data_IF_132106756706
#
_entry.id   IF_132106756706
#
_cell.length_a   1.000
_cell.length_b   1.000
_cell.length_c   1.000
_cell.angle_alpha   90.00
_cell.angle_beta   90.00
_cell.angle_gamma   90.00
#
_symmetry.space_group_name_H-M   'P 1'
#
loop_
_entity.id
_entity.type
_entity.pdbx_description
1 polymer ?
#
# COMPACT_ATOMS: atom_id res chain seq x y z
N UNK A 1 52.77 32.21 0.25
CA UNK A 1 52.02 31.26 0.76
C UNK A 1 51.86 31.89 2.50
N UNK A 2 50.10 31.36 2.50
CA UNK A 2 49.47 31.95 3.60
C UNK A 2 49.33 30.10 4.74
N UNK A 3 50.38 30.53 5.56
CA UNK A 3 50.52 29.38 7.02
C UNK A 3 49.33 30.00 7.61
N UNK A 4 48.35 28.97 7.88
CA UNK A 4 47.04 28.53 8.15
C UNK A 4 47.65 28.13 10.02
N UNK A 5 47.73 28.68 11.05
CA UNK A 5 47.87 28.60 12.15
C UNK A 5 47.34 26.97 12.64
N UNK A 6 48.18 26.64 13.72
CA UNK A 6 48.45 24.94 13.89
C UNK A 6 46.74 25.11 14.99
N UNK A 7 46.15 26.18 15.37
CA UNK A 7 44.93 26.26 16.00
C UNK A 7 43.66 26.43 15.48
N UNK A 8 43.90 26.47 13.77
CA UNK A 8 42.76 26.46 13.43
C UNK A 8 42.35 24.71 12.58
N UNK A 9 43.75 23.65 12.36
CA UNK A 9 43.65 22.74 12.18
C UNK A 9 42.79 21.49 13.46
N UNK A 10 43.21 21.91 15.00
CA UNK A 10 42.86 22.01 15.92
C UNK A 10 41.08 21.49 16.28
N UNK A 11 40.81 23.43 15.75
CA UNK A 11 39.47 23.46 15.89
C UNK A 11 38.86 22.64 14.99
N UNK A 12 39.25 22.52 13.75
CA UNK A 12 38.46 21.70 12.91
C UNK A 12 38.70 20.10 12.94
N UNK A 13 39.31 19.90 13.49
CA UNK A 13 40.04 18.39 14.05
C UNK A 13 38.49 17.93 15.64
N UNK A 14 38.43 18.63 16.12
CA UNK A 14 37.47 18.97 17.25
C UNK A 14 35.94 18.86 16.64
N UNK A 15 35.67 19.81 15.57
CA UNK A 15 34.65 20.02 15.05
C UNK A 15 34.13 18.75 14.13
N UNK A 16 35.23 17.99 13.24
CA UNK A 16 35.01 16.82 12.84
C UNK A 16 34.87 15.64 14.03
N UNK A 17 35.24 15.36 15.20
CA UNK A 17 35.15 14.11 16.04
C UNK A 17 33.36 14.30 16.05
N UNK A 18 33.30 15.85 16.71
CA UNK A 18 31.92 16.31 17.01
C UNK A 18 30.93 15.74 16.66
N UNK A 19 30.89 15.77 14.87
CA UNK A 19 29.74 15.95 14.21
C UNK A 19 29.45 14.50 14.20
N UNK A 20 31.17 13.52 14.02
CA UNK A 20 30.70 11.61 13.91
C UNK A 20 30.51 11.76 14.69
N UNK A 21 30.49 11.77 16.51
CA UNK A 21 29.72 11.39 17.79
C UNK A 21 28.27 11.37 17.52
N UNK A 22 27.84 12.88 17.30
CA UNK A 22 26.79 13.13 16.89
C UNK A 22 25.75 12.16 16.28
N UNK A 23 26.89 12.03 15.20
CA UNK A 23 26.21 11.17 14.34
C UNK A 23 26.06 9.86 14.63
N UNK A 24 26.98 9.09 15.32
CA UNK A 24 26.65 8.41 15.77
C UNK A 24 25.84 7.56 16.55
N UNK A 25 25.65 8.44 17.66
CA UNK A 25 24.78 8.61 18.87
C UNK A 25 23.63 8.39 18.14
N UNK A 26 23.10 9.81 16.68
CA UNK A 26 21.71 9.23 15.83
C UNK A 26 21.90 7.72 15.51
N UNK A 27 22.43 7.50 14.70
CA UNK A 27 22.31 6.04 14.41
C UNK A 27 22.13 5.11 15.43
N UNK A 28 23.06 5.25 16.64
CA UNK A 28 22.72 3.84 17.26
C UNK A 28 21.21 4.20 18.32
N UNK A 29 20.48 5.38 18.29
CA UNK A 29 19.66 5.68 19.03
C UNK A 29 18.07 5.27 18.15
N UNK A 30 18.06 5.79 16.75
CA UNK A 30 17.27 5.70 15.81
C UNK A 30 17.03 3.71 15.80
N UNK A 31 18.28 3.38 15.14
CA UNK A 31 18.16 1.74 14.42
C UNK A 31 18.39 0.86 15.58
N UNK A 32 19.00 1.23 16.59
CA UNK A 32 18.70 0.37 17.82
C UNK A 32 16.80 0.26 18.38
N UNK A 33 16.24 1.15 17.92
CA UNK A 33 14.87 1.25 18.43
C UNK A 33 14.07 0.07 17.35
N UNK A 34 14.64 0.47 16.07
CA UNK A 34 13.84 -0.11 14.76
C UNK A 34 14.14 -1.97 15.42
N UNK A 35 15.43 -2.08 15.47
CA UNK A 35 16.59 -3.28 15.08
C UNK A 35 15.27 -4.15 16.73
N UNK A 36 15.21 -3.79 17.51
CA UNK A 36 14.54 -4.07 18.75
C UNK A 36 13.56 -4.10 18.77
N UNK A 37 12.40 -3.76 17.80
CA UNK A 37 11.03 -3.66 18.01
C UNK A 37 10.50 -4.81 17.75
N UNK A 38 9.86 -5.53 18.82
CA UNK A 38 9.11 -6.59 18.54
C UNK A 38 7.83 -6.23 18.20
N UNK A 39 7.60 -7.18 17.39
CA UNK A 39 6.05 -6.68 16.51
C UNK A 39 4.85 -6.98 17.77
N UNK A 40 4.09 -6.95 18.36
CA UNK A 40 3.54 -7.41 19.78
C UNK A 40 2.58 -8.16 18.84
N UNK A 41 2.72 -9.82 19.18
CA UNK A 41 2.05 -10.48 18.66
C UNK A 41 0.47 -10.49 19.13
N UNK A 42 -0.04 -9.95 18.25
CA UNK A 42 -1.79 -10.05 18.30
C UNK A 42 -2.07 -11.23 18.54
N UNK A 43 -2.44 -11.35 19.54
CA UNK A 43 -3.60 -12.23 19.81
C UNK A 43 -4.29 -13.61 18.96
N UNK A 44 -4.01 -14.01 18.31
CA UNK A 44 -4.33 -14.49 16.94
C UNK A 44 -6.24 -14.92 16.66
N UNK A 45 -6.52 -14.98 18.10
CA UNK A 45 -7.94 -15.15 17.86
C UNK A 45 -9.76 -14.31 17.38
N UNK A 46 -9.35 -13.03 17.22
CA UNK A 46 -9.92 -12.36 16.87
C UNK A 46 -10.27 -12.45 15.03
N UNK A 47 -10.57 -13.02 14.45
CA UNK A 47 -10.30 -13.53 12.68
C UNK A 47 -11.65 -12.63 12.47
N UNK A 48 -11.02 -11.05 11.53
CA UNK A 48 -12.13 -10.53 11.14
C UNK A 48 -12.60 -10.61 9.84
N UNK A 49 -13.89 -10.34 9.40
CA UNK A 49 -14.38 -10.64 8.41
C UNK A 49 -13.42 -9.12 7.43
N UNK A 50 -13.28 -9.60 6.07
CA UNK A 50 -12.01 -8.21 5.26
C UNK A 50 -12.88 -8.30 3.81
N UNK A 51 -13.03 -6.89 3.74
CA UNK A 51 -13.26 -6.54 1.89
C UNK A 51 -12.17 -5.73 1.18
N UNK A 52 -11.87 -6.97 0.14
CA UNK A 52 -10.96 -6.13 -0.99
C UNK A 52 -11.33 -5.27 -1.75
N UNK A 53 -11.30 -4.18 -1.96
CA UNK A 53 -11.48 -3.18 -3.09
C UNK A 53 -10.92 -2.77 -4.08
N UNK A 54 -10.86 -3.59 -5.13
CA UNK A 54 -10.23 -3.50 -6.34
C UNK A 54 -10.86 -2.61 -7.54
N UNK A 55 -9.84 -1.70 -8.28
CA UNK A 55 -10.96 -0.37 -8.53
C UNK A 55 -9.97 -0.52 -9.89
N UNK A 56 -10.68 -0.93 -10.76
CA UNK A 56 -10.15 -0.69 -12.59
C UNK A 56 -11.21 0.01 -13.47
N UNK A 57 -9.64 0.31 -14.29
CA UNK A 57 -10.53 0.59 -15.97
C UNK A 57 -10.00 0.52 -16.86
N UNK A 58 -11.06 -0.25 -17.93
CA UNK A 58 -9.70 -1.07 -19.32
C UNK A 58 -8.70 -1.74 -18.95
N UNK A 59 -9.07 -2.90 -17.84
CA UNK A 59 -8.36 -3.60 -17.28
C UNK A 59 -8.65 -4.95 -17.54
N UNK A 60 -9.55 -5.42 -18.40
CA UNK A 60 -9.87 -6.67 -18.58
C UNK A 60 -9.00 -7.67 -18.51
N UNK A 61 -7.64 -7.44 -19.29
CA UNK A 61 -6.76 -8.28 -19.45
C UNK A 61 -6.07 -9.06 -17.85
N UNK A 62 -5.71 -7.67 -17.52
CA UNK A 62 -4.80 -7.66 -15.97
C UNK A 62 -6.01 -8.22 -15.01
N UNK A 63 -7.46 -7.96 -14.96
CA UNK A 63 -7.89 -8.77 -14.50
C UNK A 63 -8.11 -10.26 -14.38
N UNK A 64 -8.16 -10.62 -15.69
CA UNK A 64 -8.51 -11.89 -16.31
C UNK A 64 -7.06 -13.31 -15.99
N UNK A 65 -5.82 -12.33 -15.46
CA UNK A 65 -4.89 -13.32 -15.19
C UNK A 65 -5.14 -12.94 -13.45
N UNK A 66 -5.01 -11.84 -12.86
CA UNK A 66 -4.88 -11.39 -11.55
C UNK A 66 -5.72 -11.52 -10.41
N UNK A 67 -7.01 -11.76 -11.20
CA UNK A 67 -7.67 -11.92 -10.65
C UNK A 67 -8.54 -13.17 -9.77
N UNK A 68 -8.40 -14.40 -10.66
CA UNK A 68 -8.55 -15.74 -9.81
C UNK A 68 -7.58 -16.02 -8.64
N UNK A 69 -6.03 -15.20 -8.55
CA UNK A 69 -5.23 -15.19 -7.28
C UNK A 69 -5.92 -14.88 -6.51
N UNK A 70 -6.85 -14.26 -5.76
CA UNK A 70 -7.10 -13.23 -5.07
C UNK A 70 -8.70 -13.99 -4.76
N UNK A 71 -9.81 -14.39 -5.74
CA UNK A 71 -10.76 -14.97 -5.54
C UNK A 71 -10.38 -16.45 -4.88
N UNK A 72 -9.27 -17.23 -4.84
CA UNK A 72 -9.08 -18.61 -4.87
C UNK A 72 -8.34 -18.54 -2.99
N UNK A 73 -7.80 -17.33 -2.35
CA UNK A 73 -7.15 -17.25 -1.37
C UNK A 73 -7.80 -17.60 -0.59
N UNK A 74 -7.46 -18.50 0.56
CA UNK A 74 -7.59 -19.19 1.53
C UNK A 74 -7.68 -18.18 2.78
N UNK A 75 -8.85 -17.66 3.04
CA UNK A 75 -8.80 -16.69 4.35
C UNK A 75 -9.69 -17.45 5.66
N UNK A 76 -9.51 -17.84 7.00
CA UNK A 76 -10.06 -18.13 7.81
C UNK A 76 -11.41 -17.58 8.41
N UNK A 77 -12.04 -16.00 7.85
CA UNK A 77 -12.69 -15.54 8.42
C UNK A 77 -13.48 -15.40 6.96
N UNK A 78 -14.53 -14.70 6.98
CA UNK A 78 -15.41 -14.28 5.86
C UNK A 78 -14.81 -13.13 4.82
N UNK A 79 -14.66 -13.20 3.42
CA UNK A 79 -13.94 -12.27 2.65
C UNK A 79 -14.57 -12.50 1.68
N UNK A 80 -14.81 -10.68 1.33
CA UNK A 80 -15.72 -10.42 0.06
C UNK A 80 -14.56 -9.74 -0.69
N UNK A 81 -14.56 -9.66 -2.27
CA UNK A 81 -14.30 -8.94 -3.18
C UNK A 81 -15.17 -8.30 -3.69
N UNK A 82 -14.78 -6.60 -3.62
CA UNK A 82 -15.41 -5.90 -4.42
C UNK A 82 -15.07 -5.07 -5.52
N UNK A 83 -14.98 -4.98 -6.94
CA UNK A 83 -14.23 -4.71 -8.21
C UNK A 83 -14.95 -3.43 -8.35
N UNK A 84 -14.43 -2.31 -8.53
CA UNK A 84 -15.24 -0.96 -8.63
C UNK A 84 -14.96 -1.20 -10.04
N UNK A 85 -15.74 -1.02 -10.93
CA UNK A 85 -15.73 -0.48 -12.33
C UNK A 85 -15.69 0.65 -13.03
N UNK A 86 -14.88 1.63 -13.33
CA UNK A 86 -14.72 2.79 -13.48
C UNK A 86 -14.74 3.00 -14.51
N UNK A 87 -15.98 2.71 -14.94
CA UNK A 87 -16.59 3.36 -16.64
C UNK A 87 -15.70 3.01 -17.58
N UNK A 88 -15.14 1.04 -17.65
CA UNK A 88 -14.64 0.87 -18.81
C UNK A 88 -14.98 0.75 -19.88
N UNK A 89 -14.29 0.87 -20.99
CA UNK A 89 -14.93 0.79 -22.77
C UNK A 89 -14.33 -0.49 -23.26
N UNK A 90 -13.46 -1.12 -22.38
CA UNK A 90 -13.43 -2.49 -22.75
C UNK A 90 -13.96 -3.70 -22.21
N UNK A 91 -13.65 -5.04 -22.56
CA UNK A 91 -14.09 -6.13 -21.90
C UNK A 91 -14.59 -5.89 -20.26
N UNK A 92 -13.71 -5.15 -19.37
CA UNK A 92 -13.82 -5.49 -18.25
C UNK A 92 -15.27 -5.89 -17.72
N UNK A 93 -16.07 -5.28 -18.17
CA UNK A 93 -17.81 -5.70 -17.46
C UNK A 93 -18.16 -6.88 -17.56
N UNK A 94 -18.09 -7.57 -18.80
CA UNK A 94 -18.39 -8.75 -19.30
C UNK A 94 -17.55 -10.15 -18.77
N UNK A 95 -16.25 -9.67 -18.29
CA UNK A 95 -15.58 -10.36 -17.36
C UNK A 95 -15.80 -10.65 -16.07
N UNK A 96 -15.79 -9.27 -15.62
CA UNK A 96 -16.78 -9.75 -13.82
C UNK A 96 -17.78 -10.32 -13.70
N UNK A 97 -18.44 -10.17 -15.38
CA UNK A 97 -20.48 -10.63 -14.79
C UNK A 97 -19.60 -12.06 -14.94
N UNK A 98 -18.49 -12.84 -15.87
CA UNK A 98 -18.22 -13.79 -15.49
C UNK A 98 -17.82 -14.50 -14.68
N UNK A 99 -17.02 -13.68 -13.76
CA UNK A 99 -16.31 -14.31 -12.54
C UNK A 99 -17.65 -14.13 -10.95
N UNK A 100 -18.68 -13.41 -11.41
CA UNK A 100 -19.74 -13.16 -10.45
C UNK A 100 -20.53 -14.43 -10.54
N UNK A 101 -20.53 -15.13 -11.72
CA UNK A 101 -21.48 -16.32 -11.98
C UNK A 101 -20.65 -17.54 -11.14
N UNK A 102 -19.31 -17.69 -11.51
CA UNK A 102 -18.71 -18.50 -11.01
C UNK A 102 -18.07 -18.54 -9.47
N UNK A 103 -18.17 -17.50 -8.76
CA UNK A 103 -17.27 -16.86 -7.38
C UNK A 103 -18.76 -16.33 -7.20
N UNK A 104 -18.90 -17.01 -5.57
CA UNK A 104 -19.44 -16.39 -4.76
C UNK A 104 -19.15 -15.14 -4.09
N UNK A 105 -18.27 -15.02 -3.98
CA UNK A 105 -17.53 -13.96 -2.66
C UNK A 105 -16.61 -13.02 -3.88
N UNK A 106 -17.49 -12.35 -4.99
CA UNK A 106 -17.18 -11.29 -5.76
C UNK A 106 -18.46 -10.90 -6.07
N UNK A 107 -18.30 -9.05 -6.02
CA UNK A 107 -19.18 -8.60 -6.43
C UNK A 107 -18.49 -7.24 -7.24
N UNK A 108 -19.44 -6.63 -7.99
CA UNK A 108 -18.99 -5.62 -8.84
C UNK A 108 -19.92 -4.38 -9.12
N UNK A 109 -19.38 -2.90 -8.57
CA UNK A 109 -20.13 -2.00 -9.26
C UNK A 109 -19.69 -0.84 -10.27
N UNK A 110 -20.66 -0.97 -11.02
CA UNK A 110 -20.57 -0.05 -11.84
C UNK A 110 -20.40 1.53 -12.01
N UNK A 111 -19.33 2.20 -12.32
CA UNK A 111 -19.72 3.61 -12.26
C UNK A 111 -19.60 4.28 -13.75
N UNK A 112 -20.62 5.11 -13.60
CA UNK A 112 -20.83 5.52 -14.74
C UNK A 112 -20.39 7.14 -14.72
N UNK A 113 -20.23 7.87 -16.20
CA UNK A 113 -19.13 8.94 -16.38
C UNK A 113 -20.03 10.19 -15.60
N UNK A 114 -21.42 10.30 -15.89
CA UNK A 114 -22.01 10.86 -15.15
C UNK A 114 -21.85 10.80 -13.57
N UNK A 115 -21.93 10.27 -12.64
CA UNK A 115 -21.66 9.60 -11.66
C UNK A 115 -19.99 10.60 -10.72
N UNK A 116 -19.18 10.76 -12.03
CA UNK A 116 -17.93 11.02 -11.61
C UNK A 116 -17.78 12.50 -11.19
N UNK A 117 -17.75 13.05 -10.31
CA UNK A 117 -18.08 14.09 -9.47
C UNK A 117 -16.17 14.19 -9.76
N UNK A 118 -15.40 13.60 -9.51
CA UNK A 118 -13.61 13.93 -9.21
C UNK A 118 -13.14 12.58 -10.16
N UNK A 119 -11.94 13.09 -10.40
CA UNK A 119 -11.20 12.37 -11.36
C UNK A 119 -10.01 11.44 -10.82
N UNK A 120 -9.76 10.53 -10.88
CA UNK A 120 -9.16 9.59 -10.04
C UNK A 120 -9.74 8.55 -9.77
N UNK A 121 -8.42 7.45 -9.06
CA UNK A 121 -9.03 6.48 -8.44
C UNK A 121 -9.68 6.81 -6.90
N UNK A 122 -9.42 7.64 -6.15
CA UNK A 122 -9.91 8.30 -4.87
C UNK A 122 -11.39 8.63 -5.01
N UNK A 123 -12.43 8.22 -5.99
CA UNK A 123 -13.66 8.21 -5.90
C UNK A 123 -14.44 7.15 -6.38
N UNK A 124 -13.83 6.22 -7.34
CA UNK A 124 -14.23 4.79 -7.10
C UNK A 124 -14.03 4.27 -5.77
N UNK A 125 -12.37 4.34 -5.25
CA UNK A 125 -12.42 3.36 -3.83
C UNK A 125 -13.79 4.34 -2.91
N UNK A 126 -13.79 5.28 -2.66
CA UNK A 126 -14.57 5.60 -1.75
C UNK A 126 -16.43 5.20 -1.78
N UNK A 127 -16.56 4.80 -2.75
CA UNK A 127 -17.24 3.91 -3.62
C UNK A 127 -17.75 2.54 -2.79
N UNK A 128 -16.23 1.97 -3.13
CA UNK A 128 -15.97 0.46 -2.68
C UNK A 128 -16.57 0.27 -1.37
N UNK A 129 -15.90 1.15 -0.30
CA UNK A 129 -15.71 1.40 0.93
C UNK A 129 -17.26 1.32 1.61
N UNK A 130 -18.27 1.83 1.24
CA UNK A 130 -19.52 1.95 1.39
C UNK A 130 -20.35 0.94 1.26
#
# INVERSE_FOLDING_TARGET
MITIPAVVWDIVFYAFCSIILIQIFYYLFFFRRLAFYKVPQKNASVEYAVSVIVCARDEAHQLATNLPGILVQDYKSTHEIVVVNDNSVDDTKYLLDEFKKSFKNINHILLSQEAKLITGKKFPLSIGVK
#
